data_IF_431181964540
#
_entry.id   IF_431181964540
#
_cell.length_a   1.000
_cell.length_b   1.000
_cell.length_c   1.000
_cell.angle_alpha   90.00
_cell.angle_beta   90.00
_cell.angle_gamma   90.00
#
_symmetry.space_group_name_H-M   'P 1'
#
loop_
_entity.id
_entity.type
_entity.pdbx_description
1 polymer ?
#
# COMPACT_ATOMS: atom_id res chain seq x y z
N UNK A 1 13.83 4.89 -30.65
CA UNK A 1 13.13 5.48 -29.54
C UNK A 1 13.18 4.13 -28.11
N UNK A 2 13.53 4.90 -26.97
CA UNK A 2 13.43 4.23 -26.08
C UNK A 2 12.55 3.83 -25.12
N UNK A 3 12.73 2.40 -24.44
CA UNK A 3 11.22 1.87 -23.98
C UNK A 3 10.66 2.98 -23.15
N UNK A 4 11.56 3.77 -21.98
CA UNK A 4 11.10 4.53 -20.70
C UNK A 4 10.82 6.12 -21.25
N UNK A 5 11.04 6.74 -22.63
CA UNK A 5 10.34 7.83 -23.66
C UNK A 5 9.17 7.47 -24.14
N UNK A 6 8.53 6.48 -24.05
CA UNK A 6 7.23 6.23 -24.77
C UNK A 6 6.25 6.74 -24.12
N UNK A 7 6.02 6.47 -22.47
CA UNK A 7 4.81 6.77 -21.78
C UNK A 7 4.96 8.81 -21.73
N UNK A 8 5.68 9.39 -21.80
CA UNK A 8 6.43 10.82 -21.73
C UNK A 8 6.19 11.32 -22.82
N UNK A 9 6.55 10.96 -24.37
CA UNK A 9 5.93 11.41 -25.69
C UNK A 9 4.33 10.90 -25.79
N UNK A 10 3.89 9.86 -25.32
CA UNK A 10 2.58 9.66 -25.88
C UNK A 10 1.88 11.04 -24.54
N UNK A 11 1.87 10.94 -23.52
CA UNK A 11 1.54 12.16 -22.92
C UNK A 11 1.80 13.62 -23.09
N UNK A 12 3.10 14.21 -23.58
CA UNK A 12 3.37 15.43 -23.84
C UNK A 12 4.06 15.96 -24.72
N UNK A 13 4.46 14.70 -25.54
CA UNK A 13 4.96 14.66 -26.83
C UNK A 13 4.32 15.50 -28.07
N UNK A 14 4.86 15.91 -28.40
CA UNK A 14 4.75 16.76 -30.02
C UNK A 14 4.03 15.89 -30.83
N UNK A 15 3.32 16.71 -31.91
CA UNK A 15 2.91 15.26 -32.90
C UNK A 15 3.72 14.42 -33.43
N UNK A 16 5.12 14.73 -34.43
CA UNK A 16 6.13 13.34 -34.51
C UNK A 16 6.55 12.88 -33.30
N UNK A 17 6.81 13.33 -32.56
CA UNK A 17 7.01 12.19 -31.11
C UNK A 17 5.77 11.05 -30.37
N UNK A 18 4.77 11.63 -30.62
CA UNK A 18 3.30 10.90 -30.68
C UNK A 18 3.18 9.76 -31.75
N UNK A 19 3.63 9.97 -32.86
CA UNK A 19 3.46 9.09 -33.99
C UNK A 19 4.80 8.25 -33.63
N UNK A 20 5.65 8.87 -33.51
CA UNK A 20 7.53 7.91 -33.31
C UNK A 20 7.08 6.81 -32.15
N UNK A 21 6.83 7.18 -31.16
CA UNK A 21 6.07 6.58 -30.45
C UNK A 21 4.79 5.52 -30.51
N UNK A 22 4.35 5.64 -30.94
CA UNK A 22 2.71 4.44 -31.35
C UNK A 22 3.62 3.78 -32.49
N UNK A 23 4.57 3.83 -33.37
CA UNK A 23 5.54 2.96 -33.78
C UNK A 23 6.09 2.39 -33.36
N UNK A 24 6.93 2.64 -31.99
CA UNK A 24 7.36 1.73 -31.02
C UNK A 24 6.54 0.54 -30.39
N UNK A 25 5.42 1.74 -30.40
CA UNK A 25 4.13 0.32 -30.02
C UNK A 25 3.83 -0.74 -30.60
N UNK A 26 3.89 -0.59 -31.97
CA UNK A 26 3.56 -1.66 -32.62
C UNK A 26 4.82 -2.62 -32.55
N UNK A 27 6.09 -2.31 -32.30
CA UNK A 27 7.32 -3.03 -32.53
C UNK A 27 7.65 -3.79 -31.30
N UNK A 28 6.83 -3.38 -30.17
CA UNK A 28 7.84 -3.84 -28.80
C UNK A 28 6.17 -3.92 -27.89
N UNK A 29 5.93 -5.44 -27.94
CA UNK A 29 4.58 -6.26 -26.46
C UNK A 29 4.73 -5.39 -25.19
N UNK A 30 5.83 -5.44 -24.58
CA UNK A 30 5.71 -5.03 -23.47
C UNK A 30 5.30 -3.45 -23.10
N UNK A 31 5.88 -2.54 -24.09
CA UNK A 31 5.56 -1.00 -24.22
C UNK A 31 3.71 -1.12 -24.44
N UNK A 32 3.56 -1.96 -25.27
CA UNK A 32 2.18 -2.28 -26.11
C UNK A 32 0.85 -2.32 -25.12
N UNK A 33 1.03 -3.74 -24.17
CA UNK A 33 0.35 -3.89 -22.74
C UNK A 33 0.22 -2.74 -21.79
N UNK A 34 1.70 -2.08 -21.51
CA UNK A 34 1.97 -1.23 -20.92
C UNK A 34 0.99 0.43 -21.19
N UNK A 35 0.85 0.67 -22.31
CA UNK A 35 -0.23 1.76 -22.91
C UNK A 35 -1.60 1.10 -23.05
N UNK A 36 -2.05 0.25 -23.38
CA UNK A 36 -3.30 -0.29 -22.91
C UNK A 36 -3.85 -0.45 -21.30
N UNK A 37 -2.77 -0.60 -20.66
CA UNK A 37 -3.29 -0.54 -19.15
C UNK A 37 -3.33 1.30 -18.68
N UNK A 38 -2.51 1.72 -19.70
CA UNK A 38 -2.57 3.09 -19.28
C UNK A 38 -3.90 3.94 -19.86
N UNK A 39 -3.55 3.47 -21.11
CA UNK A 39 -5.66 3.42 -21.86
C UNK A 39 -7.01 3.48 -20.72
N UNK A 40 -6.61 2.11 -20.37
CA UNK A 40 -7.83 1.31 -18.93
C UNK A 40 -7.73 2.04 -18.21
N UNK A 41 -6.50 3.12 -17.33
CA UNK A 41 -6.72 3.89 -16.24
C UNK A 41 -7.52 5.15 -16.88
N UNK A 42 -7.17 5.35 -17.84
CA UNK A 42 -7.24 6.99 -18.61
C UNK A 42 -8.75 6.93 -18.57
N UNK A 43 -9.23 5.98 -19.32
CA UNK A 43 -10.73 6.06 -19.61
C UNK A 43 -12.02 5.74 -18.14
N UNK A 44 -11.06 4.96 -17.39
CA UNK A 44 -11.77 4.98 -15.85
C UNK A 44 -11.67 6.28 -15.02
N UNK A 45 -10.79 7.10 -15.03
CA UNK A 45 -10.48 8.35 -14.85
C UNK A 45 -11.27 9.26 -15.36
N UNK A 46 -11.17 8.51 -16.78
CA UNK A 46 -12.36 10.40 -17.06
C UNK A 46 -13.72 10.38 -17.15
N UNK A 47 -14.37 8.80 -16.30
CA UNK A 47 -15.54 8.91 -15.57
C UNK A 47 -15.72 9.86 -13.89
N UNK A 48 -14.89 10.35 -13.50
CA UNK A 48 -14.37 10.53 -12.54
C UNK A 48 -14.52 12.11 -12.66
N UNK A 49 -15.39 13.08 -11.91
CA UNK A 49 -15.80 14.79 -12.17
C UNK A 49 -13.87 15.21 -11.49
N UNK A 50 -13.82 16.31 -12.63
CA UNK A 50 -12.40 16.43 -12.34
C UNK A 50 -12.35 17.23 -10.77
N UNK A 51 -10.58 17.40 -10.31
CA UNK A 51 -10.37 17.96 -8.94
C UNK A 51 -10.94 19.08 -9.14
N UNK A 52 -11.44 19.95 -8.02
CA UNK A 52 -11.43 21.21 -7.81
C UNK A 52 -10.09 21.66 -7.90
N UNK A 53 -10.03 23.07 -8.15
CA UNK A 53 -8.85 24.16 -7.72
C UNK A 53 -8.42 23.68 -6.61
N UNK A 54 -9.00 23.74 -5.68
CA UNK A 54 -8.54 23.31 -3.41
C UNK A 54 -7.89 22.28 -3.59
N UNK A 55 -8.72 20.96 -4.31
CA UNK A 55 -8.59 19.88 -3.77
C UNK A 55 -6.96 18.91 -4.89
N UNK A 56 -6.43 20.33 -6.17
CA UNK A 56 -5.61 20.20 -6.53
C UNK A 56 -4.23 20.76 -6.14
N UNK A 57 -4.24 21.96 -5.50
CA UNK A 57 -3.59 22.62 -4.69
C UNK A 57 -3.42 21.42 -3.46
N UNK A 58 -4.06 20.63 -2.86
CA UNK A 58 -3.80 20.02 -1.61
C UNK A 58 -3.27 18.63 -2.09
N UNK A 59 -3.65 18.18 -3.13
CA UNK A 59 -2.91 17.41 -3.89
C UNK A 59 -1.50 17.90 -3.95
N UNK A 60 -1.19 18.54 -4.89
CA UNK A 60 0.00 19.59 -5.24
C UNK A 60 0.73 19.43 -3.87
N UNK A 61 0.36 19.98 -2.79
CA UNK A 61 1.53 20.18 -1.40
C UNK A 61 1.58 18.69 -0.67
N UNK A 62 0.64 17.59 -1.25
CA UNK A 62 0.76 16.23 -0.28
C UNK A 62 1.82 15.70 -1.19
N UNK A 63 1.67 15.88 -2.52
CA UNK A 63 3.00 15.70 -3.94
C UNK A 63 4.26 15.47 -3.58
N UNK A 64 4.48 16.79 -3.58
CA UNK A 64 6.05 17.75 -3.09
C UNK A 64 6.81 17.04 -2.17
N UNK A 65 6.00 16.35 -0.63
CA UNK A 65 6.35 15.97 0.17
C UNK A 65 7.31 17.26 0.66
N UNK A 66 7.22 16.79 1.99
CA UNK A 66 8.45 18.09 2.96
C UNK A 66 9.89 17.51 2.20
N UNK A 67 10.25 18.73 1.44
CA UNK A 67 11.99 18.59 0.63
C UNK A 67 12.38 17.97 2.26
N UNK A 68 13.65 17.15 1.44
CA UNK A 68 14.05 16.02 2.52
C UNK A 68 15.18 17.22 3.21
N UNK A 69 14.98 17.89 4.18
CA UNK A 69 15.68 18.78 5.57
C UNK A 69 16.05 17.46 6.09
N UNK A 70 17.91 17.97 5.74
CA UNK A 70 18.85 16.82 6.39
C UNK A 70 18.79 17.41 7.63
N UNK A 71 18.06 16.53 8.85
CA UNK A 71 18.20 16.83 10.05
C UNK A 71 15.91 16.59 10.59
N UNK A 72 16.33 15.68 11.34
CA UNK A 72 15.08 15.40 12.47
C UNK A 72 14.38 14.35 12.51
N UNK A 73 14.79 13.14 12.34
CA UNK A 73 13.78 11.81 13.02
C UNK A 73 12.69 12.02 13.45
N UNK A 74 12.78 12.65 14.38
CA UNK A 74 10.69 13.01 14.92
C UNK A 74 9.95 14.03 13.69
N UNK A 75 10.43 14.48 12.77
CA UNK A 75 9.89 15.11 12.14
C UNK A 75 8.98 13.95 11.23
N UNK A 76 9.77 12.70 10.31
CA UNK A 76 9.53 11.87 9.93
C UNK A 76 8.91 11.19 10.80
N UNK A 77 8.33 11.02 12.08
CA UNK A 77 7.33 10.09 12.73
C UNK A 77 5.88 10.90 12.67
N UNK A 78 6.19 12.02 12.96
CA UNK A 78 5.27 12.90 12.18
C UNK A 78 4.21 13.04 11.22
N UNK A 79 4.83 12.88 10.64
CA UNK A 79 4.88 13.35 9.07
C UNK A 79 3.64 11.66 8.45
N UNK A 80 4.28 10.60 9.37
CA UNK A 80 3.78 9.03 9.17
C UNK A 80 2.26 9.20 9.77
N UNK A 81 2.27 9.51 11.07
CA UNK A 81 0.87 9.85 11.48
C UNK A 81 0.13 10.63 10.84
N UNK A 82 0.56 11.80 10.34
CA UNK A 82 -0.44 12.91 9.31
C UNK A 82 -1.27 12.29 7.89
N UNK A 83 0.08 11.64 7.78
CA UNK A 83 -0.56 10.95 6.44
C UNK A 83 -1.35 9.74 6.91
N UNK A 84 -1.23 8.89 7.75
CA UNK A 84 -2.20 7.95 8.55
C UNK A 84 -3.65 8.50 8.76
N UNK A 85 -3.53 9.72 9.55
CA UNK A 85 -4.81 10.69 10.04
C UNK A 85 -4.99 11.00 8.48
N UNK A 86 -5.04 11.47 7.38
CA UNK A 86 -5.60 11.70 6.14
C UNK A 86 -5.90 10.55 5.76
N UNK A 87 -5.45 9.43 5.54
CA UNK A 87 -6.02 8.68 5.39
C UNK A 87 -7.62 8.10 6.02
N UNK A 88 -7.25 7.99 6.88
CA UNK A 88 -8.43 7.57 7.64
C UNK A 88 -9.79 8.63 7.59
N UNK A 89 -9.30 10.12 7.60
CA UNK A 89 -10.26 10.90 7.13
C UNK A 89 -10.61 10.58 5.70
N UNK A 90 -10.25 10.59 4.95
CA UNK A 90 -10.85 10.07 3.43
C UNK A 90 -12.07 9.11 3.38
N UNK A 91 -11.39 8.06 3.82
CA UNK A 91 -12.40 6.65 4.55
C UNK A 91 -13.51 7.53 4.85
N UNK A 92 -13.21 7.71 6.07
CA UNK A 92 -14.21 8.14 6.64
C UNK A 92 -15.03 9.29 6.13
N UNK A 93 -14.82 9.88 5.77
CA UNK A 93 -15.43 11.29 4.46
C UNK A 93 -16.24 10.32 3.54
N UNK A 94 -16.18 9.24 2.96
CA UNK A 94 -16.09 8.55 1.62
C UNK A 94 -17.40 7.59 2.40
N UNK A 95 -17.04 7.11 3.53
CA UNK A 95 -18.36 6.33 4.24
C UNK A 95 -19.21 7.32 4.82
N UNK A 96 -19.22 7.98 5.08
CA UNK A 96 -19.81 9.21 5.52
C UNK A 96 -20.63 9.85 4.12
N UNK A 97 -20.16 9.96 3.29
CA UNK A 97 -21.07 10.59 2.34
C UNK A 97 -21.63 9.27 1.32
N UNK A 98 -21.63 8.13 1.74
CA UNK A 98 -22.33 6.79 1.10
C UNK A 98 -23.27 7.09 2.03
N UNK A 99 -23.36 7.11 3.31
CA UNK A 99 -24.33 6.93 4.42
C UNK A 99 -25.49 8.14 4.22
N UNK A 100 -24.84 9.47 4.03
CA UNK A 100 -25.31 10.99 3.84
C UNK A 100 -26.28 10.87 2.57
N UNK A 101 -25.87 10.24 1.73
CA UNK A 101 -26.84 10.76 0.81
C UNK A 101 -28.23 9.98 1.37
N UNK A 102 -29.11 10.59 1.61
CA UNK A 102 -30.58 10.12 1.07
C UNK A 102 -31.37 10.22 0.28
N UNK A 103 -31.48 9.58 -0.80
CA UNK A 103 -31.55 9.45 -2.33
C UNK A 103 -32.29 8.14 -3.07
N UNK A 104 -31.94 6.77 -2.27
CA UNK A 104 -32.71 5.32 -2.72
C UNK A 104 -32.93 4.80 -1.69
N UNK A 105 -34.11 5.35 -0.96
CA UNK A 105 -35.08 4.98 -0.09
C UNK A 105 -35.05 3.71 -0.63
N UNK A 106 -35.37 2.61 -0.26
CA UNK A 106 -36.88 1.18 -0.66
C UNK A 106 -38.33 2.36 -0.59
N UNK A 107 -38.08 1.65 -2.10
CA UNK A 107 -39.75 2.08 -2.37
C UNK A 107 -40.45 1.33 -1.43
N UNK A 108 -41.62 2.60 -0.29
CA UNK A 108 -42.50 2.01 0.51
C UNK A 108 -43.38 1.11 -0.21
N UNK A 109 -43.41 0.14 0.17
CA UNK A 109 -44.27 -1.03 -0.46
C UNK A 109 -45.87 0.17 -0.17
N UNK A 110 -46.79 0.44 -1.29
CA UNK A 110 -48.27 0.79 -0.66
C UNK A 110 -48.63 -0.02 -0.23
N UNK A 111 -49.09 0.14 1.35
CA UNK A 111 -49.57 -1.19 2.50
C UNK A 111 -50.95 -0.96 1.67
N UNK A 112 -51.65 -1.71 0.72
CA UNK A 112 -52.68 -2.34 0.75
C UNK A 112 -53.17 -3.26 1.62
N UNK A 113 -54.13 -2.94 2.35
CA UNK A 113 -54.54 -3.79 3.76
C UNK A 113 -55.50 -4.86 3.27
N UNK A 114 -54.37 -6.02 3.13
CA UNK A 114 -54.94 -7.46 2.79
C UNK A 114 -55.12 -8.12 4.87
N UNK A 115 -56.29 -9.04 4.63
CA UNK A 115 -56.71 -9.05 5.49
C UNK A 115 -55.63 -10.06 5.74
N UNK A 116 -55.33 -10.55 7.26
CA UNK A 116 -54.81 -11.01 8.01
C UNK A 116 -55.52 -13.00 7.62
N UNK A 117 -54.39 -13.24 7.33
CA UNK A 117 -54.16 -15.48 6.72
C UNK A 117 -53.29 -16.05 8.10
N UNK A 118 -53.35 -17.03 8.37
CA UNK A 118 -52.96 -17.64 9.47
C UNK A 118 -51.67 -17.56 9.59
N UNK A 119 -51.16 -18.04 10.78
CA UNK A 119 -49.67 -18.49 11.35
C UNK A 119 -49.13 -19.33 10.28
N UNK A 120 -48.34 -19.29 8.82
CA UNK A 120 -47.37 -20.02 8.50
C UNK A 120 -45.90 -19.96 9.04
N UNK A 121 -45.16 -21.03 9.55
CA UNK A 121 -43.86 -21.34 9.78
C UNK A 121 -42.81 -20.32 8.53
N UNK A 122 -41.99 -19.65 9.05
CA UNK A 122 -40.97 -19.20 8.03
C UNK A 122 -40.25 -19.85 6.85
N UNK A 123 -40.82 -20.26 6.27
CA UNK A 123 -40.39 -20.87 4.77
C UNK A 123 -38.85 -20.52 4.60
N UNK A 124 -37.75 -21.10 4.50
CA UNK A 124 -36.22 -20.82 4.65
C UNK A 124 -36.49 -19.74 3.81
N UNK A 125 -36.41 -18.54 3.48
CA UNK A 125 -36.19 -17.47 2.31
C UNK A 125 -34.99 -17.91 1.78
N UNK A 126 -34.46 -18.12 0.85
CA UNK A 126 -33.72 -18.38 0.00
C UNK A 126 -32.71 -16.88 -0.16
N UNK A 127 -31.24 -16.54 0.27
CA UNK A 127 -31.06 -15.63 0.47
C UNK A 127 -30.89 -14.81 -1.10
N UNK A 128 -31.52 -13.38 -0.56
CA UNK A 128 -31.66 -12.78 -1.81
C UNK A 128 -30.33 -12.83 -2.71
N UNK A 129 -30.43 -12.61 -4.08
CA UNK A 129 -29.47 -12.63 -4.78
C UNK A 129 -28.09 -11.28 -4.28
N UNK A 130 -28.82 -10.32 -3.74
CA UNK A 130 -27.80 -8.93 -3.09
C UNK A 130 -26.94 -9.79 -1.90
N UNK A 131 -27.54 -10.60 -1.43
CA UNK A 131 -26.81 -11.02 -0.21
C UNK A 131 -25.74 -12.71 -0.86
N UNK A 132 -26.29 -12.86 -2.13
CA UNK A 132 -25.25 -13.87 -2.46
C UNK A 132 -23.75 -13.02 -3.10
N UNK A 133 -24.46 -11.83 -4.01
CA UNK A 133 -23.26 -10.98 -4.64
C UNK A 133 -22.38 -10.54 -3.58
N UNK A 134 -22.88 -10.41 -2.33
CA UNK A 134 -22.20 -9.22 -0.96
C UNK A 134 -20.83 -10.33 -0.77
N UNK A 135 -21.91 -11.52 -0.30
CA UNK A 135 -20.83 -12.50 -0.19
C UNK A 135 -19.70 -13.05 -1.11
N UNK A 136 -20.08 -12.62 -2.12
CA UNK A 136 -18.90 -13.62 -3.24
C UNK A 136 -18.25 -12.26 -3.10
N UNK A 137 -18.49 -10.96 -3.55
CA UNK A 137 -17.65 -9.74 -3.03
C UNK A 137 -16.71 -9.63 -1.54
N UNK A 138 -17.12 -10.15 -0.67
CA UNK A 138 -16.08 -10.63 0.36
C UNK A 138 -15.26 -11.60 0.60
N UNK A 139 -15.64 -12.59 0.02
CA UNK A 139 -14.33 -13.32 -0.27
C UNK A 139 -13.59 -13.42 -1.03
N UNK A 140 -13.94 -12.93 -2.42
CA UNK A 140 -13.08 -11.46 -3.47
C UNK A 140 -12.17 -10.78 -2.55
N UNK A 141 -12.69 -9.82 -1.88
CA UNK A 141 -11.63 -8.62 -1.16
C UNK A 141 -11.06 -9.73 0.22
N UNK A 142 -10.84 -11.17 0.62
CA UNK A 142 -10.71 -11.67 1.50
C UNK A 142 -9.43 -12.63 1.28
N UNK A 143 -9.81 -13.28 -0.29
CA UNK A 143 -8.30 -13.42 -1.22
C UNK A 143 -7.51 -12.30 -1.28
N UNK A 144 -7.56 -11.18 -2.10
CA UNK A 144 -6.75 -9.95 -2.54
C UNK A 144 -5.88 -9.71 -1.20
N UNK A 145 -6.86 -9.45 -0.08
CA UNK A 145 -6.12 -9.22 1.31
C UNK A 145 -5.06 -10.62 1.40
N UNK A 146 -5.20 -11.63 1.21
CA UNK A 146 -4.22 -12.77 1.47
C UNK A 146 -3.13 -12.73 0.29
N UNK A 147 -3.51 -11.92 -1.01
CA UNK A 147 -2.48 -12.32 -1.72
C UNK A 147 -1.41 -10.82 -1.48
N UNK A 148 -2.48 -9.68 -1.04
CA UNK A 148 -1.52 -8.75 -0.32
C UNK A 148 -0.37 -9.23 0.59
N UNK A 149 -0.76 -9.28 1.61
CA UNK A 149 -0.30 -9.84 3.02
C UNK A 149 1.08 -11.10 2.54
N UNK A 150 0.85 -12.35 1.47
CA UNK A 150 1.67 -12.75 0.92
C UNK A 150 2.86 -12.16 0.47
N UNK A 151 2.38 -11.13 -0.59
CA UNK A 151 3.63 -10.26 -1.24
C UNK A 151 4.27 -9.53 -0.77
N UNK A 152 3.63 -9.05 0.71
CA UNK A 152 4.58 -8.47 1.71
C UNK A 152 5.47 -9.35 2.32
N UNK A 153 5.22 -10.43 2.70
CA UNK A 153 6.17 -11.20 3.16
C UNK A 153 7.11 -11.58 2.42
N UNK A 154 6.76 -11.72 0.97
CA UNK A 154 8.02 -12.29 -0.25
C UNK A 154 8.68 -10.63 -0.55
N UNK A 155 8.57 -9.06 -0.36
CA UNK A 155 9.02 -8.09 -0.30
C UNK A 155 9.80 -8.47 0.89
N UNK A 156 9.59 -8.45 2.55
CA UNK A 156 10.40 -8.12 3.48
C UNK A 156 11.60 -9.23 3.36
N UNK A 157 11.20 -10.49 3.11
CA UNK A 157 11.86 -11.30 2.96
C UNK A 157 13.12 -11.25 1.76
N UNK A 158 12.84 -10.52 0.53
CA UNK A 158 14.15 -10.31 -0.49
C UNK A 158 14.83 -8.96 0.63
N UNK A 159 14.24 -8.10 0.77
CA UNK A 159 15.00 -7.16 1.37
C UNK A 159 15.86 -7.49 2.75
N UNK A 160 15.96 -8.72 3.61
CA UNK A 160 16.39 -9.08 4.46
C UNK A 160 17.38 -9.84 3.70
N UNK A 161 17.06 -10.49 2.88
CA UNK A 161 18.14 -11.41 1.50
C UNK A 161 19.56 -10.22 0.74
N UNK A 162 18.57 -9.17 1.04
CA UNK A 162 19.56 -8.14 0.57
C UNK A 162 20.62 -7.78 0.99
N UNK A 163 19.98 -7.64 3.00
CA UNK A 163 21.00 -6.90 3.55
C UNK A 163 21.75 -7.69 4.04
N UNK A 164 21.61 -9.21 3.96
CA UNK A 164 22.39 -10.40 4.32
C UNK A 164 23.54 -10.32 3.31
N UNK A 165 23.05 -10.29 1.88
CA UNK A 165 24.11 -10.07 0.57
C UNK A 165 25.25 -8.89 0.56
N UNK A 166 24.66 -7.79 1.21
CA UNK A 166 25.00 -6.82 1.42
C UNK A 166 26.06 -6.88 2.57
N UNK A 167 26.27 -7.26 3.76
CA UNK A 167 26.55 -7.52 5.07
C UNK A 167 27.80 -8.65 4.36
N UNK A 168 27.50 -9.85 3.52
CA UNK A 168 28.44 -10.16 2.82
C UNK A 168 29.90 -10.24 2.03
N UNK A 169 29.32 -8.92 1.51
CA UNK A 169 30.05 -8.63 0.59
C UNK A 169 31.15 -7.86 1.23
N UNK A 170 30.56 -7.10 2.30
CA UNK A 170 31.70 -6.44 3.22
C UNK A 170 32.36 -6.98 3.77
N UNK A 171 32.10 -8.31 4.42
CA UNK A 171 33.34 -9.44 4.60
C UNK A 171 34.03 -10.02 4.00
N UNK A 172 33.80 -10.18 2.37
CA UNK A 172 34.19 -10.55 1.82
C UNK A 172 35.20 -10.26 1.23
N UNK A 173 35.06 -8.60 0.62
CA UNK A 173 35.89 -7.51 0.55
C UNK A 173 36.96 -7.30 1.04
N UNK A 174 37.00 -8.31 1.95
CA UNK A 174 38.86 -8.26 2.87
C UNK A 174 38.29 -7.05 3.63
N UNK A 175 37.20 -6.33 4.07
CA UNK A 175 36.77 -5.65 5.34
C UNK A 175 37.97 -5.85 6.59
N UNK A 176 39.08 -5.54 6.85
CA UNK A 176 39.39 -5.69 8.08
C UNK A 176 38.35 -4.52 8.60
N UNK A 177 37.49 -5.12 9.66
CA UNK A 177 36.89 -4.61 10.70
C UNK A 177 38.22 -3.88 11.59
N UNK A 178 39.00 -2.52 11.09
CA UNK A 178 39.07 -1.38 11.75
C UNK A 178 38.29 -1.65 12.90
N UNK A 179 38.83 -2.22 13.93
CA UNK A 179 38.52 -2.18 15.39
C UNK A 179 38.44 -1.20 15.68
N UNK A 180 36.97 0.01 15.04
CA UNK A 180 36.81 1.47 15.38
C UNK A 180 37.47 1.30 16.76
N UNK A 181 38.63 1.90 17.50
CA UNK A 181 38.55 1.43 18.69
C UNK A 181 37.70 1.33 20.14
N UNK A 182 37.47 0.07 20.35
CA UNK A 182 36.93 0.03 21.51
C UNK A 182 37.73 1.05 22.46
N UNK A 183 37.19 2.48 22.63
CA UNK A 183 38.09 3.44 23.50
C UNK A 183 39.15 2.83 25.22
N UNK A 184 39.85 2.34 24.70
CA UNK A 184 40.47 2.44 26.10
C UNK A 184 39.90 2.99 27.44
N UNK A 185 39.35 1.98 27.90
CA UNK A 185 38.82 1.77 29.17
C UNK A 185 40.02 2.02 30.16
N UNK A 186 40.65 3.14 30.25
CA UNK A 186 41.73 2.85 31.22
C UNK A 186 41.55 1.80 32.12
N UNK A 187 42.06 0.93 32.77
CA UNK A 187 42.37 -0.43 33.45
C UNK A 187 42.46 0.18 34.79
N UNK A 188 41.89 1.37 34.96
CA UNK A 188 41.79 1.82 36.40
C UNK A 188 40.44 2.27 37.12
N UNK A 189 39.91 1.15 37.31
CA UNK A 189 38.89 0.64 38.01
C UNK A 189 37.77 -0.19 37.62
N UNK A 190 38.45 -1.55 37.37
CA UNK A 190 38.02 -2.83 37.57
C UNK A 190 38.36 -2.90 39.01
N UNK A 191 37.27 -2.97 40.45
CA UNK A 191 36.34 -3.37 42.07
C UNK A 191 36.40 -4.43 41.53
N UNK A 192 36.60 -5.41 42.40
CA UNK A 192 36.42 -6.55 42.49
C UNK A 192 35.11 -7.24 42.77
N UNK A 193 34.31 -7.23 41.44
CA UNK A 193 32.79 -7.56 41.85
C UNK A 193 31.64 -8.64 40.49
N UNK A 194 33.24 -9.08 40.06
CA UNK A 194 32.46 -10.42 38.91
C UNK A 194 32.86 -11.27 39.29
N UNK A 195 33.17 -12.30 40.40
CA UNK A 195 34.10 -13.48 40.45
C UNK A 195 32.41 -14.53 41.05
N UNK A 196 31.23 -14.19 40.30
CA UNK A 196 30.19 -14.87 41.32
C UNK A 196 29.16 -15.68 39.91
N UNK A 197 29.68 -15.50 38.61
CA UNK A 197 28.96 -16.16 37.74
C UNK A 197 29.53 -16.66 36.80
N UNK A 198 30.77 -17.49 36.79
CA UNK A 198 30.68 -18.81 36.11
C UNK A 198 30.33 -20.35 37.31
N UNK A 199 28.97 -20.69 37.21
CA UNK A 199 28.43 -22.12 37.95
C UNK A 199 28.24 -23.05 36.41
N UNK A 200 29.57 -23.86 36.26
CA UNK A 200 29.02 -25.09 35.62
C UNK A 200 28.23 -25.54 35.93
N UNK A 201 26.40 -25.58 34.81
CA UNK A 201 25.96 -27.07 35.13
C UNK A 201 26.62 -27.75 34.74
N UNK A 202 27.29 -28.79 35.08
CA UNK A 202 27.86 -30.18 35.34
C UNK A 202 26.65 -30.76 35.05
N UNK A 203 26.41 -31.76 33.67
CA UNK A 203 26.17 -32.99 33.38
C UNK A 203 24.89 -33.85 34.51
N UNK A 204 24.52 -34.77 33.79
CA UNK A 204 23.71 -36.17 34.09
C UNK A 204 22.40 -35.70 34.03
N UNK A 205 21.51 -37.52 33.80
CA UNK A 205 22.15 -38.34 33.37
C UNK A 205 21.35 -38.62 31.94
#
# INVERSE_FOLDING_TARGET
MRCDQVAASLAAGGPFARVRARRHLAGCPSCARDAARLGELTRGLAGVPPLTAAQRALWASAAMGPAPTAGDGRARRRASLAAAAAILAAIGLAAWHRLSRPGDGPREPVVARVPTTPDVPPAAAEPSDRERLAREWLARLDRLDRELETLRREADLLDVRRDAEALWGRYAAGGRVASRGVPDVPAAAAGPALATLSRPMHTFP
#
